data_IF_063034677169
#
_entry.id   IF_063034677169
#
_cell.length_a   1.000
_cell.length_b   1.000
_cell.length_c   1.000
_cell.angle_alpha   90.00
_cell.angle_beta   90.00
_cell.angle_gamma   90.00
#
_symmetry.space_group_name_H-M   'P 1'
#
loop_
_entity.id
_entity.type
_entity.pdbx_description
1 polymer ?
#
# COMPACT_ATOMS: atom_id res chain seq x y z
N UNK A 1 10.78 2.13 21.31
CA UNK A 1 10.81 2.20 19.45
C UNK A 1 12.55 2.93 19.75
N UNK A 2 13.63 2.35 19.03
CA UNK A 2 15.10 3.18 18.71
C UNK A 2 14.57 4.37 17.97
N UNK A 3 15.37 5.81 18.82
CA UNK A 3 14.80 6.88 17.86
C UNK A 3 16.03 6.62 16.50
N UNK A 4 15.39 6.76 15.19
CA UNK A 4 16.33 6.51 14.18
C UNK A 4 17.31 8.02 14.18
N UNK A 5 18.59 7.68 14.30
CA UNK A 5 20.25 8.46 14.37
C UNK A 5 20.44 9.08 12.49
N UNK A 6 20.34 10.42 12.35
CA UNK A 6 20.29 11.37 11.27
C UNK A 6 21.66 11.55 11.40
N UNK A 7 22.81 11.03 12.48
CA UNK A 7 24.34 11.76 12.38
C UNK A 7 25.11 11.14 10.89
N UNK A 8 26.12 12.47 10.80
CA UNK A 8 26.77 12.02 9.30
C UNK A 8 25.79 12.26 8.28
N UNK A 9 24.73 12.98 8.36
CA UNK A 9 24.53 13.18 6.88
C UNK A 9 24.26 15.37 6.73
N UNK A 10 25.02 15.34 5.84
CA UNK A 10 24.49 16.88 5.54
C UNK A 10 23.44 17.61 5.88
N UNK A 11 21.94 17.05 5.09
CA UNK A 11 20.91 17.65 5.13
C UNK A 11 20.46 17.34 6.80
N UNK A 12 19.53 18.59 7.19
CA UNK A 12 18.66 18.25 8.18
C UNK A 12 17.86 16.70 8.46
N UNK A 13 17.09 16.32 9.49
CA UNK A 13 16.37 15.41 9.82
C UNK A 13 15.12 15.09 8.79
N UNK A 14 14.58 16.70 8.95
CA UNK A 14 13.35 16.99 8.63
C UNK A 14 13.65 16.89 6.86
N UNK A 15 14.40 17.19 6.43
CA UNK A 15 14.58 17.53 4.94
C UNK A 15 14.76 15.75 4.37
N UNK A 16 15.24 15.03 5.33
CA UNK A 16 15.55 13.56 4.87
C UNK A 16 13.92 12.95 4.53
N UNK A 17 13.94 12.93 6.08
CA UNK A 17 12.52 12.23 6.69
C UNK A 17 11.12 12.46 5.12
N UNK A 18 11.26 13.89 5.12
CA UNK A 18 10.33 14.76 3.97
C UNK A 18 10.37 13.93 2.38
N UNK A 19 11.88 13.99 2.24
CA UNK A 19 12.46 13.08 1.21
C UNK A 19 11.55 11.35 1.12
N UNK A 20 12.20 10.65 1.96
CA UNK A 20 11.53 9.24 2.42
C UNK A 20 9.89 9.46 2.62
N UNK A 21 9.49 9.91 3.08
CA UNK A 21 8.20 10.29 3.32
C UNK A 21 7.49 10.53 1.75
N UNK A 22 8.08 11.26 1.31
CA UNK A 22 7.09 11.61 -0.17
C UNK A 22 7.57 10.37 -1.23
N UNK A 23 8.44 9.50 -1.58
CA UNK A 23 8.67 8.34 -2.07
C UNK A 23 8.33 7.10 -1.18
N UNK A 24 7.87 7.09 -0.22
CA UNK A 24 6.67 5.87 0.51
C UNK A 24 5.27 6.24 0.42
N UNK A 25 4.68 7.30 0.69
CA UNK A 25 3.48 8.08 0.11
C UNK A 25 2.61 7.86 -0.53
N UNK A 26 3.45 8.48 -2.11
CA UNK A 26 2.99 8.49 -3.08
C UNK A 26 4.01 7.80 -4.16
N UNK A 27 3.36 7.07 -5.13
CA UNK A 27 4.22 6.41 -6.32
C UNK A 27 4.93 7.22 -7.11
N UNK A 28 5.65 7.61 -6.69
CA UNK A 28 7.11 8.33 -7.40
C UNK A 28 8.62 7.66 -7.29
N UNK A 29 9.12 7.95 -8.60
CA UNK A 29 10.57 7.55 -8.63
C UNK A 29 11.42 8.41 -7.84
N UNK A 30 12.81 7.77 -7.84
CA UNK A 30 13.77 8.82 -6.94
C UNK A 30 14.05 10.28 -7.58
N UNK A 31 14.15 9.51 -8.59
CA UNK A 31 13.98 11.22 -9.79
C UNK A 31 12.97 12.12 -9.33
N UNK A 32 11.46 11.63 -9.68
CA UNK A 32 10.75 12.41 -9.19
C UNK A 32 10.51 13.19 -7.60
N UNK A 33 10.73 12.61 -7.00
CA UNK A 33 11.53 13.08 -5.49
C UNK A 33 12.64 13.65 -5.87
N UNK A 34 13.91 14.13 -6.28
CA UNK A 34 14.88 14.50 -6.56
C UNK A 34 14.12 15.96 -7.03
N UNK A 35 12.84 15.97 -8.56
CA UNK A 35 12.85 17.36 -9.16
C UNK A 35 11.56 17.73 -8.30
N UNK A 36 10.90 17.41 -7.09
CA UNK A 36 10.05 17.66 -6.36
C UNK A 36 11.15 18.81 -5.02
N UNK A 37 11.95 18.14 -4.53
CA UNK A 37 12.97 19.00 -3.70
C UNK A 37 13.47 20.00 -3.99
N UNK A 38 13.78 20.15 -5.63
CA UNK A 38 14.76 20.84 -6.58
C UNK A 38 13.53 22.08 -6.57
N UNK A 39 12.48 21.88 -6.78
CA UNK A 39 11.59 23.18 -6.95
C UNK A 39 11.39 23.84 -6.19
N UNK A 40 11.85 23.12 -4.75
CA UNK A 40 11.81 24.11 -3.38
C UNK A 40 13.11 24.50 -2.77
N UNK A 41 14.29 24.15 -3.34
CA UNK A 41 15.48 25.21 -3.82
C UNK A 41 16.11 23.80 -3.10
N UNK A 42 15.88 22.40 -2.78
CA UNK A 42 17.10 21.58 -2.06
C UNK A 42 17.68 20.97 -3.37
N UNK A 43 18.68 21.13 -3.43
CA UNK A 43 19.26 20.46 -4.47
C UNK A 43 20.12 19.00 -3.71
N UNK A 44 19.02 18.00 -4.44
CA UNK A 44 19.65 16.25 -3.53
C UNK A 44 19.51 15.85 -5.07
N UNK A 45 20.71 15.10 -4.86
CA UNK A 45 20.44 13.92 -6.21
C UNK A 45 19.55 12.52 -5.60
N UNK A 46 19.38 12.19 -6.93
CA UNK A 46 18.32 10.78 -6.78
C UNK A 46 19.02 9.59 -6.00
N UNK A 47 20.33 9.76 -5.83
CA UNK A 47 21.03 8.68 -5.21
C UNK A 47 21.51 9.03 -3.62
N UNK A 48 21.23 10.31 -3.16
CA UNK A 48 20.68 10.60 -2.07
C UNK A 48 19.38 9.96 -1.74
N UNK A 49 18.72 10.63 -2.35
CA UNK A 49 17.11 9.72 -2.04
C UNK A 49 17.23 8.59 -1.70
N UNK A 50 17.62 7.95 -2.50
CA UNK A 50 17.71 6.26 -2.74
C UNK A 50 18.41 5.90 -1.64
N UNK A 51 19.98 6.18 -0.91
CA UNK A 51 20.09 5.98 0.23
C UNK A 51 19.74 6.20 1.28
N UNK A 52 19.06 7.00 1.47
CA UNK A 52 17.89 7.40 2.95
C UNK A 52 16.93 6.99 2.73
N UNK A 53 16.33 6.22 1.40
CA UNK A 53 15.18 5.46 1.96
C UNK A 53 15.64 3.80 2.23
N UNK A 54 16.96 3.37 1.66
CA UNK A 54 17.10 2.08 1.88
C UNK A 54 17.66 1.95 3.10
N UNK A 55 17.83 3.32 4.29
CA UNK A 55 18.65 3.26 5.42
C UNK A 55 17.25 3.20 6.08
N UNK A 56 16.77 4.81 5.85
CA UNK A 56 15.44 4.80 6.73
C UNK A 56 13.97 4.64 6.79
N UNK A 57 13.84 4.21 5.22
CA UNK A 57 12.68 4.06 4.86
C UNK A 57 12.01 3.11 5.65
N UNK A 58 12.24 1.89 6.13
CA UNK A 58 12.24 0.51 6.87
C UNK A 58 11.41 1.06 8.20
N UNK A 59 12.10 1.89 9.11
CA UNK A 59 11.94 2.79 10.13
C UNK A 59 10.43 4.09 10.37
N UNK A 60 10.88 4.63 9.13
CA UNK A 60 9.96 5.48 9.04
C UNK A 60 8.19 5.06 8.22
N UNK A 61 8.79 3.78 7.62
CA UNK A 61 7.48 3.28 7.13
C UNK A 61 6.84 2.08 8.35
N UNK A 62 7.60 1.79 9.11
CA UNK A 62 6.67 1.32 10.66
C UNK A 62 5.88 2.37 11.21
N UNK A 63 6.71 3.58 11.27
CA UNK A 63 6.11 4.77 12.10
C UNK A 63 4.75 5.29 11.31
N UNK A 64 4.74 5.06 9.98
CA UNK A 64 3.21 5.73 9.21
C UNK A 64 2.33 4.54 9.86
N UNK A 65 3.02 3.44 9.41
CA UNK A 65 1.72 2.55 9.85
C UNK A 65 0.94 2.18 11.43
N UNK A 66 1.92 2.55 12.18
CA UNK A 66 1.15 2.65 13.54
C UNK A 66 0.49 4.31 13.46
N UNK A 67 0.73 5.23 12.88
CA UNK A 67 -0.29 6.09 12.84
C UNK A 67 -1.42 6.23 11.48
N UNK A 68 -1.68 4.75 11.38
CA UNK A 68 -2.74 4.81 10.31
C UNK A 68 -4.06 4.68 11.20
N UNK A 69 -4.98 5.31 11.00
CA UNK A 69 -6.36 4.94 11.60
C UNK A 69 -6.64 3.68 10.98
N UNK A 70 -7.38 3.22 12.21
CA UNK A 70 -8.22 1.95 11.91
C UNK A 70 -8.87 1.93 10.44
N UNK A 71 -8.98 0.50 9.90
CA UNK A 71 -9.50 0.43 8.75
C UNK A 71 -11.29 0.66 8.58
N UNK A 72 -11.30 1.08 7.56
CA UNK A 72 -12.98 1.29 7.74
C UNK A 72 -13.63 -0.44 7.66
N UNK A 73 -14.77 -0.31 7.82
CA UNK A 73 -15.45 -1.57 8.07
C UNK A 73 -16.21 -1.57 6.61
N UNK A 74 -15.94 -1.14 5.78
CA UNK A 74 -16.48 -1.05 4.23
C UNK A 74 -15.21 -1.10 3.36
N UNK A 75 -15.46 -2.00 2.76
CA UNK A 75 -13.96 -2.97 1.65
C UNK A 75 -14.22 -2.92 0.42
N UNK A 76 -13.58 -2.60 -0.26
CA UNK A 76 -13.57 -2.44 -2.06
C UNK A 76 -12.44 -3.80 -2.42
N UNK A 77 -12.78 -4.31 -2.91
CA UNK A 77 -11.92 -5.51 -3.59
C UNK A 77 -11.92 -5.57 -5.40
N UNK A 78 -10.61 -5.45 -6.15
CA UNK A 78 -9.82 -5.24 -7.05
C UNK A 78 -8.84 -5.53 -7.59
N UNK A 79 -9.58 -6.18 -8.76
CA UNK A 79 -8.25 -7.28 -9.70
C UNK A 79 -8.15 -6.36 -10.94
N UNK A 80 -6.82 -6.46 -11.05
CA UNK A 80 -6.05 -5.82 -12.14
C UNK A 80 -4.82 -7.06 -12.89
N UNK A 81 -4.82 -7.08 -14.57
CA UNK A 81 -3.74 -7.28 -14.79
C UNK A 81 -2.78 -6.79 -15.14
N UNK A 82 -1.55 -7.07 -14.69
CA UNK A 82 -0.28 -6.60 -14.55
C UNK A 82 1.00 -7.30 -15.16
N UNK A 83 1.97 -6.88 -15.28
CA UNK A 83 3.39 -7.87 -16.35
C UNK A 83 4.32 -7.43 -15.44
N UNK A 84 4.91 -8.63 -14.57
CA UNK A 84 6.24 -8.43 -13.86
C UNK A 84 7.37 -9.24 -14.91
N UNK A 85 8.17 -8.98 -14.73
CA UNK A 85 9.54 -9.41 -15.61
C UNK A 85 8.95 -10.70 -16.93
N UNK A 86 8.02 -9.32 -17.87
CA UNK A 86 7.32 -10.12 -19.08
C UNK A 86 6.20 -11.12 -19.27
N UNK A 87 6.21 -11.42 -17.47
CA UNK A 87 4.75 -12.21 -17.70
C UNK A 87 3.68 -11.29 -16.83
N UNK A 88 2.40 -12.08 -17.28
CA UNK A 88 1.05 -11.58 -17.19
C UNK A 88 0.93 -12.16 -15.64
N UNK A 89 0.54 -11.81 -14.52
CA UNK A 89 -0.21 -11.65 -13.61
C UNK A 89 -1.23 -10.85 -13.16
N UNK A 90 -1.99 -11.42 -12.11
CA UNK A 90 -3.05 -10.97 -11.65
C UNK A 90 -2.76 -10.81 -9.98
N UNK A 91 -3.26 -9.26 -9.58
CA UNK A 91 -3.05 -8.51 -8.82
C UNK A 91 -4.37 -8.02 -8.49
N UNK A 92 -4.49 -8.77 -7.15
CA UNK A 92 -5.86 -8.57 -6.23
C UNK A 92 -5.59 -7.39 -5.13
N UNK A 93 -6.48 -6.54 -5.00
CA UNK A 93 -6.09 -5.83 -3.84
C UNK A 93 -7.61 -5.27 -3.04
N UNK A 94 -7.59 -5.57 -2.10
CA UNK A 94 -8.55 -4.67 -0.95
C UNK A 94 -8.10 -3.28 -1.24
N UNK A 95 -8.89 -2.22 -0.48
CA UNK A 95 -8.92 -1.22 -0.11
C UNK A 95 -10.30 -0.82 0.51
N UNK A 96 -10.07 0.39 1.70
CA UNK A 96 -11.32 0.14 2.33
C UNK A 96 -12.06 1.96 1.96
N UNK A 97 -13.07 2.33 2.21
CA UNK A 97 -13.53 3.28 1.42
C UNK A 97 -12.60 4.86 1.65
N UNK A 98 -11.92 4.92 2.04
CA UNK A 98 -10.70 6.12 2.12
C UNK A 98 -9.95 6.28 0.92
N UNK A 99 -9.56 4.79 0.55
CA UNK A 99 -8.46 3.96 0.04
C UNK A 99 -7.27 3.82 0.10
N UNK A 100 -7.12 3.59 1.79
CA UNK A 100 -6.00 2.81 1.85
C UNK A 100 -6.11 1.37 1.83
N UNK A 101 -5.10 0.78 1.03
CA UNK A 101 -4.57 -0.27 0.96
C UNK A 101 -4.40 -1.36 1.95
N UNK A 102 -5.66 -2.02 2.42
CA UNK A 102 -5.88 -2.68 3.66
C UNK A 102 -4.79 -4.35 2.90
N UNK A 103 -5.22 -4.56 2.11
CA UNK A 103 -4.16 -5.86 1.37
C UNK A 103 -3.64 -5.83 -0.16
N UNK A 104 -2.93 -6.77 -0.65
CA UNK A 104 -2.57 -7.19 -2.01
C UNK A 104 -2.00 -8.34 -1.86
N UNK A 105 -2.65 -9.38 -3.14
CA UNK A 105 -2.46 -10.49 -3.52
C UNK A 105 -1.60 -10.97 -5.16
N UNK A 106 -0.65 -11.04 -5.30
CA UNK A 106 -0.30 -11.36 -6.61
C UNK A 106 0.04 -12.65 -6.75
N UNK A 107 -0.95 -13.11 -7.90
CA UNK A 107 -0.54 -14.98 -8.46
C UNK A 107 -0.58 -15.13 -10.11
N UNK A 108 -0.54 -15.71 -10.17
CA UNK A 108 -0.18 -16.30 -11.95
C UNK A 108 -1.53 -16.99 -12.48
N UNK A 109 -2.49 -17.16 -11.73
CA UNK A 109 -4.08 -17.62 -12.09
C UNK A 109 -4.73 -16.91 -11.39
N UNK A 110 -5.96 -16.49 -12.67
CA UNK A 110 -6.99 -15.68 -12.31
C UNK A 110 -8.31 -16.70 -11.61
N UNK A 111 -8.05 -17.30 -10.53
CA UNK A 111 -9.03 -18.02 -9.90
C UNK A 111 -9.61 -17.76 -8.87
N UNK A 112 -10.73 -18.65 -8.39
CA UNK A 112 -11.46 -18.70 -7.18
C UNK A 112 -10.68 -18.84 -5.64
N UNK A 113 -9.53 -19.74 -6.03
CA UNK A 113 -8.76 -19.57 -4.39
C UNK A 113 -7.77 -18.56 -4.08
N UNK A 114 -7.89 -17.80 -5.20
CA UNK A 114 -7.26 -16.37 -5.17
C UNK A 114 -7.72 -15.45 -4.07
N UNK A 115 -9.04 -15.39 -4.86
CA UNK A 115 -10.34 -14.21 -4.32
C UNK A 115 -10.57 -14.56 -2.64
N UNK A 116 -10.30 -16.46 -1.85
CA UNK A 116 -10.52 -17.01 -0.96
C UNK A 116 -9.74 -16.33 0.03
N UNK A 117 -7.99 -16.77 -0.56
CA UNK A 117 -6.82 -16.20 -0.32
C UNK A 117 -6.94 -14.70 0.81
N UNK A 118 -7.58 -14.27 -0.21
CA UNK A 118 -7.56 -12.78 -0.01
C UNK A 118 -7.84 -12.16 0.94
N UNK A 119 -9.13 -12.78 0.88
CA UNK A 119 -10.41 -12.53 1.61
C UNK A 119 -10.11 -12.85 3.49
N UNK A 120 -9.31 -14.31 3.53
CA UNK A 120 -8.79 -15.21 4.52
C UNK A 120 -7.42 -14.41 5.36
N UNK A 121 -6.34 -13.75 4.59
CA UNK A 121 -5.71 -13.04 4.81
C UNK A 121 -5.96 -12.12 5.56
N UNK A 122 -7.11 -10.82 4.64
CA UNK A 122 -7.58 -9.84 5.41
C UNK A 122 -8.13 -9.81 6.60
N UNK A 123 -9.46 -10.73 6.66
CA UNK A 123 -9.82 -11.12 7.61
C UNK A 123 -9.02 -11.06 9.38
N UNK A 124 -7.58 -12.46 8.59
CA UNK A 124 -6.74 -12.24 9.62
C UNK A 124 -5.59 -11.12 10.04
N UNK A 125 -5.90 -10.46 9.07
CA UNK A 125 -4.80 -9.00 9.21
C UNK A 125 -5.85 -8.24 10.34
N UNK A 126 -6.71 -7.64 9.92
CA UNK A 126 -8.18 -6.78 10.57
C UNK A 126 -8.60 -6.97 11.72
N UNK A 127 -9.08 -8.49 11.84
CA UNK A 127 -9.18 -9.05 12.62
C UNK A 127 -10.32 -8.45 13.09
N UNK A 128 -11.40 -8.17 12.12
CA UNK A 128 -12.86 -8.13 12.21
C UNK A 128 -13.41 -8.48 10.96
N UNK A 129 -14.53 -8.39 10.66
CA UNK A 129 -15.09 -8.87 9.44
C UNK A 129 -16.02 -7.63 9.11
N UNK A 130 -16.10 -6.93 7.45
CA UNK A 130 -16.03 -5.88 7.15
C UNK A 130 -18.14 -5.82 7.49
N UNK A 131 -18.52 -5.24 7.55
CA UNK A 131 -19.81 -4.73 6.95
C UNK A 131 -20.32 -4.54 5.77
N UNK A 132 -19.36 -4.22 5.07
CA UNK A 132 -19.84 -4.54 3.38
C UNK A 132 -18.74 -4.20 2.56
N UNK A 133 -19.02 -5.56 2.07
CA UNK A 133 -17.49 -5.76 0.31
C UNK A 133 -18.10 -5.12 -0.84
N UNK A 134 -18.01 -4.43 -1.43
CA UNK A 134 -18.00 -4.24 -2.87
C UNK A 134 -16.79 -4.88 -3.47
N UNK A 135 -17.44 -5.39 -4.69
CA UNK A 135 -16.32 -5.76 -5.71
C UNK A 135 -17.03 -5.58 -7.36
N UNK A 136 -15.78 -5.63 -8.33
CA UNK A 136 -16.48 -5.13 -9.51
C UNK A 136 -16.82 -6.44 -10.16
N UNK A 137 -18.29 -6.79 -9.85
CA UNK A 137 -18.99 -7.96 -10.72
C UNK A 137 -18.01 -9.45 -10.77
N UNK A 138 -16.97 -9.97 -10.42
CA UNK A 138 -16.52 -10.81 -10.31
C UNK A 138 -16.50 -12.22 -9.91
N UNK A 139 -17.69 -12.84 -10.13
CA UNK A 139 -17.87 -14.14 -10.23
C UNK A 139 -17.18 -15.01 -9.30
N UNK A 140 -16.02 -14.36 -9.15
CA UNK A 140 -15.07 -15.19 -8.39
C UNK A 140 -15.18 -14.83 -6.47
N UNK A 141 -15.79 -13.83 -6.59
CA UNK A 141 -16.47 -13.37 -4.81
C UNK A 141 -17.66 -13.96 -4.58
N UNK A 142 -18.44 -13.99 -5.56
CA UNK A 142 -20.18 -14.70 -4.90
C UNK A 142 -19.87 -15.51 -3.94
N UNK A 143 -18.85 -16.50 -3.81
CA UNK A 143 -19.16 -17.45 -2.84
C UNK A 143 -18.32 -17.46 -1.63
N UNK A 144 -17.60 -16.14 -1.62
CA UNK A 144 -16.51 -15.94 -0.54
C UNK A 144 -16.78 -15.71 0.71
N UNK A 145 -18.07 -14.66 0.42
CA UNK A 145 -18.59 -13.38 1.36
C UNK A 145 -19.50 -14.71 2.34
N UNK A 146 -19.58 -14.74 3.60
CA UNK A 146 -20.43 -15.13 4.39
C UNK A 146 -22.01 -14.49 4.08
N UNK A 147 -23.16 -15.43 4.37
CA UNK A 147 -24.31 -14.56 4.28
C UNK A 147 -24.95 -13.83 5.01
N UNK A 148 -24.19 -12.90 5.56
CA UNK A 148 -24.72 -11.89 6.25
C UNK A 148 -25.57 -10.54 5.64
N UNK A 149 -26.84 -10.92 5.39
CA UNK A 149 -27.50 -9.85 4.92
C UNK A 149 -26.23 -7.80 4.54
N UNK A 150 -27.14 -8.20 2.96
CA UNK A 150 -26.61 -6.39 2.64
C UNK A 150 -26.06 -6.52 1.41
N UNK A 151 -26.06 -7.28 0.48
CA UNK A 151 -25.97 -6.56 -0.47
C UNK A 151 -26.88 -5.72 -1.45
N UNK A 152 -27.55 -4.31 -1.28
CA UNK A 152 -27.71 -3.46 -2.02
C UNK A 152 -26.95 -3.39 -3.30
N UNK A 153 -27.08 -3.67 -4.52
CA UNK A 153 -26.46 -2.87 -5.89
C UNK A 153 -26.83 -1.38 -6.26
N UNK A 154 -25.95 -0.82 -6.35
CA UNK A 154 -26.33 0.53 -6.91
C UNK A 154 -26.06 0.50 -8.42
#
# INVERSE_FOLDING_TARGET
>A
MAPISYRRHRFPPVVIQHAVWLYLRFTLSYRDVEELLAERGLDISYESVRSWVLKFGPAIARGLRACRPRPSDCWHLDEMVVRIAGKQMYLWRAVDHEGEVLEILVQHRRDRSAAVNLMRKLLRKQGFAPTRVTTDKLRSYGRCLPESRAFLPS
#
